data_IF_514985616731
#
_entry.id   IF_514985616731
#
_cell.length_a   1.000
_cell.length_b   1.000
_cell.length_c   1.000
_cell.angle_alpha   90.00
_cell.angle_beta   90.00
_cell.angle_gamma   90.00
#
_symmetry.space_group_name_H-M   'P 1'
#
loop_
_entity.id
_entity.type
_entity.pdbx_description
1 polymer ?
#
# COMPACT_ATOMS: atom_id res chain seq x y z
N UNK A 1 -3.46 16.48 -17.19
CA UNK A 1 -4.49 15.07 -17.46
C UNK A 1 -4.86 14.89 -16.23
N UNK A 2 -5.90 14.08 -16.28
CA UNK A 2 -6.40 13.78 -14.17
C UNK A 2 -6.26 12.63 -13.66
N UNK A 3 -5.56 11.86 -14.96
CA UNK A 3 -4.58 10.07 -14.63
C UNK A 3 -2.90 10.10 -14.90
N UNK A 4 -2.04 9.80 -14.31
CA UNK A 4 -1.18 9.56 -14.56
C UNK A 4 0.09 8.49 -14.01
N UNK A 5 0.73 7.81 -14.59
CA UNK A 5 1.58 6.62 -14.06
C UNK A 5 2.96 7.45 -13.56
N UNK A 6 3.53 7.43 -12.23
CA UNK A 6 5.08 7.54 -12.69
C UNK A 6 6.13 6.20 -11.35
N UNK A 7 7.19 5.85 -12.12
CA UNK A 7 7.78 5.63 -11.11
C UNK A 7 8.88 6.78 -9.91
N UNK A 8 8.31 6.22 -9.02
CA UNK A 8 8.84 7.06 -7.76
C UNK A 8 8.64 6.11 -6.22
N UNK A 9 8.97 7.06 -5.36
CA UNK A 9 9.14 6.41 -3.93
C UNK A 9 7.66 7.19 -3.60
N UNK A 10 6.16 6.40 -2.99
CA UNK A 10 5.28 7.37 -3.15
C UNK A 10 5.04 7.97 -1.99
N UNK A 11 6.31 8.32 -0.72
CA UNK A 11 5.85 8.66 0.54
C UNK A 11 6.92 10.30 -0.29
N UNK A 12 6.97 10.40 -1.06
CA UNK A 12 7.86 11.10 -2.04
C UNK A 12 6.60 12.35 -2.68
N UNK A 13 5.63 11.49 -2.92
CA UNK A 13 4.74 11.83 -3.87
C UNK A 13 3.75 13.47 -3.16
N UNK A 14 3.37 13.86 -3.87
CA UNK A 14 2.78 15.43 -3.28
C UNK A 14 0.87 15.08 -3.70
N UNK A 15 0.19 14.49 -3.05
CA UNK A 15 -1.09 14.68 -3.36
C UNK A 15 -1.56 15.33 -1.95
N UNK A 16 -3.18 15.37 -2.21
CA UNK A 16 -3.75 15.55 -1.33
C UNK A 16 -4.58 14.49 -0.50
N UNK A 17 -4.13 13.37 -1.00
CA UNK A 17 -4.53 12.19 -0.64
C UNK A 17 -3.26 11.10 -0.53
N UNK A 18 -2.60 10.28 -0.05
CA UNK A 18 -1.58 8.88 0.17
C UNK A 18 -2.71 7.62 0.26
N UNK A 19 -2.25 6.53 -0.68
CA UNK A 19 -2.62 5.36 -0.45
C UNK A 19 -2.11 4.66 0.24
N UNK A 20 -1.94 3.68 1.29
CA UNK A 20 -1.45 2.71 2.09
C UNK A 20 -2.33 1.12 2.20
N UNK A 21 -2.03 0.29 1.35
CA UNK A 21 -1.74 -0.95 1.32
C UNK A 21 -1.52 -1.22 3.31
N UNK A 22 -2.24 -1.32 3.72
CA UNK A 22 -2.15 -1.90 5.07
C UNK A 22 -2.56 -3.88 5.39
N UNK A 23 -1.70 -3.47 6.36
CA UNK A 23 -2.46 -5.41 6.45
C UNK A 23 -3.84 -5.02 7.85
N UNK A 24 -4.84 -6.31 7.69
CA UNK A 24 -5.63 -6.13 8.48
C UNK A 24 -5.93 -5.70 9.93
N UNK A 25 -4.59 -5.81 10.48
CA UNK A 25 -4.72 -5.70 11.91
C UNK A 25 -4.20 -4.39 11.58
N UNK A 26 -4.21 -3.36 10.87
CA UNK A 26 -4.14 -1.71 10.95
C UNK A 26 -2.94 -1.40 11.52
N UNK A 27 -2.27 -2.28 11.84
CA UNK A 27 -0.47 -1.88 12.72
C UNK A 27 -0.23 -0.19 12.70
N UNK A 28 -1.04 0.65 12.48
CA UNK A 28 -0.88 2.22 12.75
C UNK A 28 -0.84 2.40 14.27
N UNK A 29 -0.08 2.94 15.07
CA UNK A 29 -0.07 3.42 16.08
C UNK A 29 -0.95 3.08 17.04
N UNK A 30 -1.03 3.62 18.11
CA UNK A 30 -1.99 3.34 19.57
C UNK A 30 -3.25 4.27 18.85
N UNK A 31 -3.24 5.15 18.74
CA UNK A 31 -4.05 6.50 18.33
C UNK A 31 -5.43 5.51 17.47
N UNK A 32 -4.11 5.25 16.00
CA UNK A 32 -4.93 5.01 14.70
C UNK A 32 -5.69 3.64 15.35
N UNK A 33 -5.49 2.67 15.41
CA UNK A 33 -5.87 1.74 16.14
C UNK A 33 -6.88 2.16 16.90
N UNK A 34 -7.36 2.76 17.58
CA UNK A 34 -8.57 2.68 18.37
C UNK A 34 -9.27 3.61 17.29
N UNK A 35 -9.01 4.58 16.65
CA UNK A 35 -9.79 5.09 15.53
C UNK A 35 -10.55 4.34 14.23
N UNK A 36 -9.52 3.53 13.70
CA UNK A 36 -9.89 2.51 12.72
C UNK A 36 -10.41 1.53 12.73
N UNK A 37 -9.80 0.28 13.99
CA UNK A 37 -9.90 -0.73 14.45
C UNK A 37 -9.32 -2.10 13.34
N UNK A 38 -10.31 -2.90 13.62
CA UNK A 38 -9.91 -4.48 12.09
C UNK A 38 -10.71 -4.16 11.41
N UNK A 39 -9.62 -4.40 10.14
CA UNK A 39 -9.98 -3.55 8.79
C UNK A 39 -10.52 -5.23 7.95
N UNK A 40 -11.32 -5.04 7.25
CA UNK A 40 -11.82 -6.45 6.55
C UNK A 40 -10.85 -5.84 5.14
N UNK A 41 -10.45 -7.26 4.42
CA UNK A 41 -10.00 -6.63 2.49
C UNK A 41 -11.08 -6.31 1.49
N UNK A 42 -10.56 -5.43 1.08
CA UNK A 42 -11.53 -4.75 0.34
C UNK A 42 -12.26 -3.30 0.76
N UNK A 43 -11.63 -3.16 2.24
CA UNK A 43 -11.85 -2.08 3.22
C UNK A 43 -11.22 -0.38 2.74
N UNK A 44 -11.59 0.66 3.71
CA UNK A 44 -10.85 1.35 3.11
C UNK A 44 -11.07 2.26 4.60
N UNK A 45 -10.49 3.09 4.86
CA UNK A 45 -10.61 4.07 6.29
C UNK A 45 -9.45 5.22 5.83
N UNK A 46 -9.13 6.44 6.45
CA UNK A 46 -8.71 7.67 6.81
C UNK A 46 -8.09 7.99 7.94
N UNK A 47 -6.76 8.63 8.19
CA UNK A 47 -6.08 9.19 9.59
C UNK A 47 -5.57 10.60 8.49
N UNK A 48 -5.21 11.49 9.35
CA UNK A 48 -4.27 12.60 8.61
C UNK A 48 -2.55 12.21 8.31
N UNK A 49 -2.02 12.72 7.77
CA UNK A 49 -1.06 12.63 6.80
C UNK A 49 0.44 12.81 7.43
N UNK A 50 0.34 13.10 8.80
CA UNK A 50 1.01 13.46 9.83
C UNK A 50 2.59 14.39 9.20
N UNK A 51 3.58 13.50 9.14
CA UNK A 51 4.85 14.26 8.70
C UNK A 51 4.86 13.84 6.93
N UNK A 52 3.57 13.79 6.40
CA UNK A 52 3.35 13.35 4.72
C UNK A 52 3.63 14.42 4.04
N UNK A 53 3.79 14.63 2.63
CA UNK A 53 3.16 16.21 2.21
C UNK A 53 1.57 16.02 1.80
N UNK A 54 0.77 15.63 2.42
CA UNK A 54 -0.19 15.27 1.97
C UNK A 54 -1.33 15.43 2.92
N UNK A 55 -2.84 15.65 3.00
CA UNK A 55 -3.78 15.62 3.88
C UNK A 55 -3.90 14.68 4.34
N UNK A 56 -4.08 13.65 4.02
CA UNK A 56 -4.35 12.27 4.31
C UNK A 56 -4.06 11.04 3.74
N UNK A 57 -3.72 9.95 5.01
CA UNK A 57 -3.35 8.54 4.56
C UNK A 57 -4.63 7.80 4.50
N UNK A 58 -5.07 7.28 3.00
CA UNK A 58 -6.16 6.60 2.94
C UNK A 58 -5.60 5.07 3.58
N UNK A 59 -6.33 3.97 4.33
CA UNK A 59 -5.87 3.06 4.67
C UNK A 59 -6.61 1.80 3.55
N UNK A 60 -6.01 1.12 3.09
CA UNK A 60 -6.65 -0.13 2.34
C UNK A 60 -5.91 -1.35 2.53
N UNK A 61 -7.00 -2.85 2.71
CA UNK A 61 -6.39 -3.80 3.09
C UNK A 61 -6.56 -4.96 1.67
N UNK A 62 -5.81 -4.67 0.96
CA UNK A 62 -5.57 -5.58 -0.13
C UNK A 62 -5.91 -7.21 0.11
N UNK A 63 -6.36 -8.06 -1.05
CA UNK A 63 -6.12 -9.34 -0.80
C UNK A 63 -5.08 -10.26 -0.86
N UNK A 64 -4.88 -11.02 -0.29
CA UNK A 64 -3.26 -11.98 -0.59
C UNK A 64 -4.33 -12.54 -1.74
N UNK A 65 -3.22 -12.92 -2.75
CA UNK A 65 -3.32 -13.67 -3.80
C UNK A 65 -3.50 -15.37 -3.93
N UNK A 66 -4.05 -15.99 -3.69
CA UNK A 66 -4.16 -17.67 -3.16
C UNK A 66 -4.01 -18.16 -4.70
N UNK A 67 -5.12 -17.76 -5.71
CA UNK A 67 -5.20 -18.69 -6.92
C UNK A 67 -5.90 -17.84 -8.05
N UNK A 68 -6.85 -16.88 -7.45
CA UNK A 68 -7.72 -16.29 -8.30
C UNK A 68 -9.15 -16.27 -8.58
N UNK A 69 -9.47 -17.51 -7.30
CA UNK A 69 -10.76 -18.03 -7.33
C UNK A 69 -11.62 -17.45 -5.64
N UNK A 70 -10.93 -17.06 -5.01
CA UNK A 70 -11.26 -16.43 -3.87
C UNK A 70 -12.00 -15.13 -3.85
N UNK A 71 -12.21 -14.85 -4.93
CA UNK A 71 -13.11 -12.85 -4.79
C UNK A 71 -11.68 -11.87 -4.63
N UNK A 72 -10.58 -12.43 -5.41
CA UNK A 72 -9.18 -11.82 -4.97
C UNK A 72 -9.56 -10.40 -5.42
N UNK A 73 -9.83 -10.75 -7.13
CA UNK A 73 -10.08 -9.84 -8.11
C UNK A 73 -11.25 -8.36 -7.46
N UNK A 74 -12.68 -9.06 -6.78
CA UNK A 74 -13.40 -8.07 -6.24
C UNK A 74 -12.49 -7.48 -5.61
N UNK A 75 -11.93 -8.05 -4.48
CA UNK A 75 -11.46 -7.37 -3.10
C UNK A 75 -10.57 -6.25 -3.69
N UNK A 76 -10.01 -6.10 -4.89
CA UNK A 76 -9.24 -5.34 -4.98
C UNK A 76 -9.52 -4.27 -5.71
N UNK A 77 -10.96 -4.48 -6.27
CA UNK A 77 -11.58 -3.26 -7.51
C UNK A 77 -12.21 -2.78 -5.90
N UNK A 78 -12.61 -3.54 -5.03
CA UNK A 78 -13.38 -2.78 -4.09
C UNK A 78 -12.62 -1.75 -3.19
N UNK A 79 -10.90 -2.33 -3.19
CA UNK A 79 -9.90 -1.18 -2.62
C UNK A 79 -9.76 0.09 -3.38
N UNK A 80 -9.50 -0.02 -4.50
CA UNK A 80 -9.56 1.34 -5.39
C UNK A 80 -10.61 2.20 -5.12
N UNK A 81 -12.42 1.46 -5.54
CA UNK A 81 -13.40 2.42 -5.76
C UNK A 81 -13.20 3.07 -4.03
N UNK A 82 -13.17 2.17 -2.74
CA UNK A 82 -13.41 2.90 -1.62
C UNK A 82 -12.59 4.01 -1.83
N UNK A 83 -11.53 3.90 -1.73
CA UNK A 83 -10.22 5.04 -1.73
C UNK A 83 -10.16 5.82 -2.12
N UNK A 84 -10.72 6.00 -3.47
CA UNK A 84 -11.25 6.93 -4.64
C UNK A 84 -12.21 7.35 -3.92
N UNK A 85 -13.92 6.97 -3.45
CA UNK A 85 -14.45 7.58 -3.19
C UNK A 85 -14.86 8.65 -1.77
N UNK A 86 -13.86 7.73 -0.67
CA UNK A 86 -13.15 8.48 0.61
C UNK A 86 -12.18 9.26 -0.12
N UNK A 87 -11.81 9.50 -0.52
CA UNK A 87 -10.94 10.72 -1.41
C UNK A 87 -11.88 12.06 -1.73
N UNK A 88 -13.04 11.65 -2.56
CA UNK A 88 -13.66 12.25 -2.94
C UNK A 88 -14.70 12.88 -1.40
N UNK A 89 -15.20 11.98 -0.78
CA UNK A 89 -16.12 12.35 -0.06
C UNK A 89 -14.97 13.54 1.10
N UNK A 90 -14.18 13.59 1.38
CA UNK A 90 -12.90 13.97 2.10
C UNK A 90 -12.74 15.32 0.86
N UNK A 91 -13.28 15.81 0.11
CA UNK A 91 -12.79 17.15 -0.58
C UNK A 91 -11.06 16.94 -1.27
N UNK A 92 -10.73 15.91 -1.25
CA UNK A 92 -9.63 15.79 -1.84
C UNK A 92 -9.34 15.77 -3.71
N UNK A 93 -8.44 16.95 -4.07
CA UNK A 93 -8.12 17.29 -5.35
C UNK A 93 -7.32 15.98 -6.17
N UNK A 94 -6.18 15.62 -5.43
CA UNK A 94 -5.29 14.31 -5.95
C UNK A 94 -4.98 13.55 -4.89
N UNK A 95 -5.06 11.81 -5.57
CA UNK A 95 -4.84 11.03 -4.89
C UNK A 95 -3.96 10.27 -5.46
N UNK A 96 -2.38 9.66 -4.78
CA UNK A 96 -1.24 8.94 -5.29
C UNK A 96 -1.81 7.56 -4.76
N UNK A 97 -1.56 6.44 -5.41
CA UNK A 97 -2.25 5.03 -5.11
C UNK A 97 -0.21 4.11 -5.59
N UNK A 98 0.03 3.57 -4.54
CA UNK A 98 0.58 2.58 -4.65
C UNK A 98 0.01 1.25 -5.92
N UNK A 99 1.04 0.27 -6.67
CA UNK A 99 0.06 -1.34 -6.87
C UNK A 99 -0.44 -1.67 -5.91
N UNK A 100 -1.29 -1.88 -5.87
CA UNK A 100 -2.15 -2.67 -4.36
C UNK A 100 -1.97 -4.17 -4.47
N UNK A 101 -1.35 -4.58 -3.30
CA UNK A 101 -1.52 -6.13 -3.17
C UNK A 101 -0.02 -6.88 -3.90
N UNK A 102 0.42 -6.33 -4.63
CA UNK A 102 2.19 -6.90 -5.48
C UNK A 102 2.79 -6.98 -5.15
N UNK A 103 3.20 -6.99 -4.22
CA UNK A 103 3.90 -6.81 -2.83
C UNK A 103 3.93 -8.46 -2.49
N UNK A 104 4.28 -8.09 -0.90
CA UNK A 104 4.38 -9.66 -0.06
C UNK A 104 2.87 -9.94 -0.30
N UNK A 105 1.99 -9.53 -0.67
CA UNK A 105 0.12 -10.36 -1.12
C UNK A 105 0.85 -10.98 -2.26
N UNK A 106 1.62 -10.80 -2.99
CA UNK A 106 2.09 -11.53 -4.40
C UNK A 106 0.49 -11.87 -5.41
N UNK A 107 -0.08 -10.63 -5.43
CA UNK A 107 -0.91 -10.55 -6.75
C UNK A 107 -0.70 -10.35 -7.87
N UNK A 108 -1.05 -10.73 -8.96
CA UNK A 108 0.28 -10.92 -10.65
C UNK A 108 0.15 -9.08 -11.16
N UNK A 109 1.03 -8.63 -10.86
CA UNK A 109 1.35 -6.87 -11.64
C UNK A 109 0.67 -6.66 -12.79
N UNK A 110 0.43 -7.29 -13.30
CA UNK A 110 -0.01 -7.44 -14.61
C UNK A 110 -2.27 -7.39 -14.54
N UNK A 111 -2.38 -8.10 -13.83
CA UNK A 111 -3.87 -8.40 -13.33
C UNK A 111 -4.51 -6.79 -12.48
N UNK A 112 -3.24 -6.30 -11.47
CA UNK A 112 -3.77 -5.43 -10.46
C UNK A 112 -3.41 -4.26 -11.25
N UNK A 113 -2.69 -3.69 -12.43
CA UNK A 113 -2.42 -3.05 -12.95
C UNK A 113 -3.79 -2.72 -14.30
N UNK A 114 -4.23 -4.26 -14.83
CA UNK A 114 -6.00 -3.46 -15.37
C UNK A 114 -6.59 -2.98 -14.52
N UNK A 115 -6.78 -3.53 -13.59
CA UNK A 115 -7.79 -3.39 -12.22
C UNK A 115 -8.29 -2.24 -11.79
N UNK A 116 -6.67 -1.56 -11.33
CA UNK A 116 -6.21 -0.05 -11.22
C UNK A 116 -6.91 0.69 -12.39
N UNK A 117 -6.22 0.47 -13.42
CA UNK A 117 -6.28 1.32 -14.74
C UNK A 117 -8.57 1.50 -15.10
N UNK A 118 -8.55 -0.16 -15.02
CA UNK A 118 -10.04 0.63 -15.24
C UNK A 118 -10.58 0.66 -13.93
N UNK A 119 -10.44 0.78 -12.58
CA UNK A 119 -11.05 1.25 -11.59
C UNK A 119 -11.05 3.34 -11.63
N UNK A 120 -9.96 2.93 -11.98
CA UNK A 120 -9.76 5.00 -12.09
C UNK A 120 -10.16 5.49 -12.94
N UNK A 121 -9.89 5.05 -14.32
CA UNK A 121 -11.03 5.28 -15.73
C UNK A 121 -12.46 5.87 -14.96
N UNK A 122 -13.23 4.51 -14.52
CA UNK A 122 -14.49 4.37 -14.04
C UNK A 122 -15.00 5.69 -12.91
N UNK A 123 -14.00 6.18 -12.73
CA UNK A 123 -14.13 6.99 -11.23
C UNK A 123 -13.81 8.74 -11.74
N UNK A 124 -13.08 8.54 -12.85
CA UNK A 124 -12.41 9.77 -13.46
C UNK A 124 -14.04 10.26 -14.45
N UNK A 125 -14.87 9.46 -15.00
CA UNK A 125 -15.80 9.32 -15.64
C UNK A 125 -17.15 10.35 -15.24
N UNK A 126 -16.88 10.26 -13.75
CA UNK A 126 -18.06 11.29 -13.10
C UNK A 126 -17.01 11.95 -11.95
N UNK A 127 -16.12 12.37 -11.95
CA UNK A 127 -15.37 13.16 -10.92
C UNK A 127 -14.08 13.89 -11.69
N UNK A 128 -13.78 14.94 -11.24
CA UNK A 128 -13.13 15.97 -11.04
C UNK A 128 -11.77 15.17 -10.14
N UNK A 129 -10.58 14.89 -10.81
CA UNK A 129 -9.38 14.22 -9.47
C UNK A 129 -8.17 13.86 -10.37
N UNK A 130 -7.07 14.51 -9.66
CA UNK A 130 -6.31 14.15 -10.29
C UNK A 130 -5.69 12.66 -9.18
N UNK A 131 -5.52 11.93 -10.30
CA UNK A 131 -5.19 10.52 -10.31
C UNK A 131 -3.85 9.94 -10.18
N UNK A 132 -2.68 9.59 -9.06
CA UNK A 132 -1.17 9.54 -9.21
C UNK A 132 -0.93 7.51 -8.96
N UNK A 133 -1.04 7.19 -10.14
CA UNK A 133 -0.50 5.55 -9.68
C UNK A 133 1.57 5.47 -9.36
N UNK A 134 1.46 5.42 -8.32
CA UNK A 134 3.50 5.26 -8.34
C UNK A 134 3.59 3.81 -8.65
N UNK A 135 4.34 3.56 -9.10
CA UNK A 135 5.12 2.09 -9.55
C UNK A 135 6.31 2.10 -9.21
N UNK A 136 6.97 1.18 -8.28
CA UNK A 136 8.25 1.04 -7.85
C UNK A 136 9.00 0.12 -8.39
N UNK A 137 8.54 -1.05 -8.42
CA UNK A 137 9.59 -1.85 -9.52
C UNK A 137 9.75 -1.99 -10.75
N UNK A 138 10.59 -2.56 -11.17
CA UNK A 138 11.02 -2.87 -12.76
C UNK A 138 10.16 -3.71 -13.37
N UNK A 139 9.56 -4.34 -13.08
CA UNK A 139 8.29 -5.02 -13.51
C UNK A 139 6.73 -4.57 -14.00
N UNK A 140 6.70 -3.60 -12.84
CA UNK A 140 5.51 -3.16 -12.79
C UNK A 140 5.81 -2.02 -13.64
N UNK A 141 6.95 -1.00 -13.80
CA UNK A 141 7.24 0.28 -14.74
C UNK A 141 7.03 -0.14 -16.43
N UNK A 142 7.92 -0.99 -16.98
CA UNK A 142 7.74 -1.79 -18.19
C UNK A 142 5.87 -2.53 -18.28
N UNK A 143 6.01 -2.98 -17.92
CA UNK A 143 4.02 -3.32 -17.68
C UNK A 143 3.15 -1.72 -17.97
N UNK A 144 3.31 -0.87 -17.37
CA UNK A 144 3.24 0.14 -16.99
C UNK A 144 2.99 1.10 -18.65
N UNK A 145 4.54 1.07 -19.19
CA UNK A 145 5.25 1.78 -20.22
C UNK A 145 4.31 0.86 -21.50
N UNK A 146 4.31 -0.50 -21.75
CA UNK A 146 3.28 -1.15 -22.50
C UNK A 146 1.67 -0.64 -22.70
N UNK A 147 1.16 -0.33 -21.72
CA UNK A 147 -0.33 -0.24 -21.27
C UNK A 147 -0.65 1.42 -21.66
N UNK A 148 0.57 2.22 -21.55
CA UNK A 148 0.00 3.95 -21.33
C UNK A 148 1.06 4.76 -22.12
N UNK A 149 1.91 4.09 -22.47
CA UNK A 149 3.24 4.79 -22.92
C UNK A 149 4.04 5.48 -22.29
N UNK A 150 4.80 6.42 -22.53
CA UNK A 150 5.97 7.14 -21.64
C UNK A 150 5.38 7.34 -20.47
N UNK A 151 6.31 7.42 -19.79
CA UNK A 151 6.25 7.04 -18.05
C UNK A 151 6.97 7.60 -17.38
N UNK A 152 6.71 9.29 -16.86
CA UNK A 152 7.96 10.06 -16.06
C UNK A 152 8.80 8.35 -14.63
N UNK A 153 10.18 9.13 -15.05
CA UNK A 153 10.59 7.97 -14.02
C UNK A 153 11.20 9.18 -12.53
N UNK A 154 11.27 9.23 -11.72
CA UNK A 154 11.88 10.10 -10.28
C UNK A 154 12.64 9.23 -9.86
N UNK A 155 12.69 8.18 -9.93
CA UNK A 155 13.40 6.78 -9.30
C UNK A 155 13.84 5.79 -10.40
N UNK A 156 15.17 5.68 -10.20
CA UNK A 156 15.96 4.72 -11.10
C UNK A 156 16.78 3.43 -10.14
N UNK A 157 16.92 2.61 -10.74
CA UNK A 157 17.52 1.42 -10.04
C UNK A 157 18.42 1.51 -9.47
N UNK A 158 19.34 2.77 -9.13
CA UNK A 158 19.87 2.80 -8.11
C UNK A 158 19.72 3.08 -6.66
N UNK A 159 18.32 4.24 -6.90
CA UNK A 159 17.71 4.69 -5.82
C UNK A 159 16.65 3.64 -5.42
N UNK A 160 16.29 2.68 -6.12
CA UNK A 160 15.67 1.56 -5.52
C UNK A 160 16.31 0.43 -4.79
N UNK A 161 18.05 0.70 -5.43
CA UNK A 161 18.38 -0.78 -4.64
C UNK A 161 18.91 0.10 -3.02
N UNK A 162 18.91 1.27 -2.80
CA UNK A 162 19.51 1.93 -2.11
C UNK A 162 18.00 2.11 -1.18
N UNK A 163 16.52 2.26 -1.69
CA UNK A 163 15.65 2.30 -0.92
C UNK A 163 15.57 0.62 -0.22
N UNK A 164 15.92 -0.72 -1.15
CA UNK A 164 15.27 -2.33 -0.56
C UNK A 164 17.06 -1.99 0.30
N UNK A 165 18.29 -1.38 0.25
CA UNK A 165 19.10 -1.77 1.13
C UNK A 165 18.90 -1.31 2.39
N UNK A 166 18.20 -0.04 2.97
CA UNK A 166 17.89 0.63 3.60
C UNK A 166 16.93 -0.73 4.65
N UNK A 167 15.99 -1.49 3.42
CA UNK A 167 14.58 -1.98 4.18
C UNK A 167 15.41 -3.07 4.59
N UNK A 168 15.85 -3.71 3.95
CA UNK A 168 16.96 -5.54 3.79
C UNK A 168 18.07 -5.58 4.74
N UNK A 169 18.74 -4.06 4.96
CA UNK A 169 20.31 -4.20 5.23
C UNK A 169 19.92 -3.94 7.40
N UNK A 170 18.64 -4.21 7.63
CA UNK A 170 18.32 -4.13 8.84
C UNK A 170 18.24 -5.52 9.33
N UNK A 171 17.55 -6.30 8.45
CA UNK A 171 17.00 -7.73 8.60
C UNK A 171 18.00 -9.06 8.36
N UNK A 172 18.51 -8.91 8.01
CA UNK A 172 19.79 -9.84 7.61
C UNK A 172 21.10 -10.35 9.20
N UNK A 173 20.19 -9.79 10.26
CA UNK A 173 20.91 -9.80 11.59
C UNK A 173 20.30 -10.72 11.96
N UNK A 174 18.92 -11.28 12.31
CA UNK A 174 18.18 -11.76 12.89
C UNK A 174 17.26 -12.77 12.12
N UNK A 175 17.81 -14.30 12.11
CA UNK A 175 16.72 -15.40 12.03
C UNK A 175 15.64 -15.19 10.86
N UNK A 176 15.40 -15.74 9.94
CA UNK A 176 14.86 -16.85 9.05
C UNK A 176 13.49 -16.43 9.22
N UNK A 177 12.80 -16.09 8.38
CA UNK A 177 11.48 -16.13 8.12
C UNK A 177 11.74 -16.64 6.18
N UNK A 178 10.26 -18.32 6.50
CA UNK A 178 11.20 -18.85 5.06
C UNK A 178 10.73 -18.13 3.81
N UNK A 179 11.39 -18.27 2.76
CA UNK A 179 11.17 -18.52 1.95
C UNK A 179 9.59 -18.37 1.05
N UNK A 180 8.75 -17.58 0.16
CA UNK A 180 7.86 -17.23 -0.34
C UNK A 180 7.04 -18.28 -0.48
N UNK A 181 7.80 -19.74 -1.01
CA UNK A 181 7.37 -20.92 -1.40
C UNK A 181 6.62 -21.69 0.18
N UNK A 182 6.79 -20.63 1.48
CA UNK A 182 6.35 -21.84 2.63
C UNK A 182 5.11 -21.22 3.40
N UNK A 183 5.15 -19.75 2.80
CA UNK A 183 3.64 -18.87 2.98
C UNK A 183 2.77 -19.19 2.18
N UNK A 184 2.47 -20.31 1.30
CA UNK A 184 1.70 -21.11 0.45
C UNK A 184 0.76 -22.08 1.45
N UNK A 185 1.58 -22.96 1.94
CA UNK A 185 1.58 -23.45 2.73
C UNK A 185 0.59 -23.23 3.72
N UNK A 186 0.73 -22.01 4.26
CA UNK A 186 -0.05 -21.93 5.52
C UNK A 186 -1.35 -20.88 5.07
N UNK A 187 -1.68 -20.62 3.97
CA UNK A 187 -2.99 -20.35 3.88
C UNK A 187 -3.13 -21.43 3.39
N UNK A 188 -2.92 -22.75 2.59
CA UNK A 188 -3.78 -23.63 2.33
C UNK A 188 -4.01 -24.52 3.62
N UNK A 189 -3.74 -24.34 5.01
CA UNK A 189 -4.04 -24.44 6.37
C UNK A 189 -4.99 -24.20 7.21
N UNK A 190 -5.14 -22.56 6.62
CA UNK A 190 -6.31 -21.88 7.25
C UNK A 190 -5.57 -21.21 8.46
N UNK A 191 -4.15 -21.32 8.47
CA UNK A 191 -3.69 -20.64 8.98
C UNK A 191 -3.43 -18.91 9.13
N UNK A 192 -3.49 -17.63 10.11
CA UNK A 192 -3.94 -16.52 9.45
C UNK A 192 -2.71 -15.95 8.73
N UNK A 193 -2.46 -15.71 7.48
CA UNK A 193 -1.09 -15.16 6.65
C UNK A 193 -0.10 -13.92 8.28
N UNK A 194 -0.84 -13.90 8.75
CA UNK A 194 -0.19 -12.58 10.13
C UNK A 194 -0.19 -13.24 11.02
N UNK A 195 0.96 -12.61 11.48
CA UNK A 195 1.20 -13.22 13.27
C UNK A 195 -0.03 -12.37 13.64
N UNK A 196 -0.55 -13.17 15.02
CA UNK A 196 -1.55 -12.19 16.04
C UNK A 196 -0.73 -11.28 16.46
N UNK A 197 -0.95 -9.77 16.28
CA UNK A 197 -0.21 -9.02 17.30
C UNK A 197 -0.75 -8.33 18.12
N UNK A 198 -1.84 -9.53 18.94
CA UNK A 198 -2.49 -8.32 19.94
C UNK A 198 -2.02 -8.27 21.28
N UNK A 199 -1.59 -7.42 21.62
CA UNK A 199 -0.80 -7.30 22.71
C UNK A 199 0.63 -6.98 22.39
N UNK A 200 1.60 -6.92 21.17
CA UNK A 200 2.43 -5.87 21.06
C UNK A 200 2.53 -4.76 20.64
N UNK A 201 3.86 -4.28 21.57
CA UNK A 201 3.95 -2.82 21.08
C UNK A 201 4.22 -2.77 20.02
N UNK A 202 4.37 -1.44 19.51
CA UNK A 202 4.43 -0.89 18.36
C UNK A 202 6.18 -0.73 17.59
N UNK A 203 6.75 -0.99 18.46
CA UNK A 203 8.14 -1.59 18.16
C UNK A 203 8.29 -2.83 17.20
N UNK A 204 7.74 -3.40 18.84
CA UNK A 204 7.68 -5.17 18.18
C UNK A 204 6.72 -5.24 16.83
N UNK A 205 6.07 -4.40 16.41
CA UNK A 205 4.92 -4.74 15.04
C UNK A 205 5.63 -4.30 14.14
N UNK A 206 6.95 -2.97 14.46
CA UNK A 206 7.86 -1.94 13.17
C UNK A 206 8.63 -3.54 12.68
N UNK A 207 9.34 -3.67 14.16
CA UNK A 207 10.20 -5.42 13.70
C UNK A 207 9.80 -6.34 13.00
N UNK A 208 8.81 -6.58 12.85
CA UNK A 208 8.16 -7.58 11.76
C UNK A 208 6.97 -7.10 10.80
N UNK A 209 7.15 -5.98 10.53
CA UNK A 209 6.57 -5.44 9.25
C UNK A 209 7.35 -5.69 8.32
N UNK A 210 6.77 -6.37 7.04
CA UNK A 210 7.59 -6.54 6.03
C UNK A 210 7.51 -5.31 4.68
N UNK A 211 6.52 -4.56 5.48
CA UNK A 211 6.07 -3.35 4.49
C UNK A 211 6.70 -1.92 4.71
N UNK A 212 7.69 -1.41 3.52
CA UNK A 212 8.47 -0.47 3.78
C UNK A 212 8.07 0.85 3.67
N UNK A 213 6.37 1.17 3.16
CA UNK A 213 5.89 2.17 3.56
C UNK A 213 5.26 1.95 4.72
N UNK A 214 5.46 0.99 5.41
CA UNK A 214 4.28 1.16 6.85
C UNK A 214 5.52 1.52 7.69
N UNK A 215 6.87 0.61 7.62
CA UNK A 215 8.02 1.38 8.39
C UNK A 215 7.62 2.65 8.34
N UNK A 216 8.12 3.69 7.13
CA UNK A 216 8.25 4.72 6.84
C UNK A 216 7.25 5.56 7.46
N UNK A 217 6.46 5.18 7.14
CA UNK A 217 4.70 5.78 8.19
C UNK A 217 4.59 5.68 9.36
N UNK A 218 5.21 4.34 10.27
CA UNK A 218 5.61 4.88 11.33
C UNK A 218 6.24 5.45 12.11
N UNK A 219 7.93 5.54 11.43
CA UNK A 219 8.87 6.36 11.69
C UNK A 219 8.88 7.69 11.60
N UNK A 220 7.53 7.93 10.66
CA UNK A 220 7.08 9.08 10.95
C UNK A 220 6.11 9.98 11.96
N UNK A 221 5.67 8.78 12.37
CA UNK A 221 4.69 8.79 13.18
C UNK A 221 5.04 9.34 15.00
N UNK A 222 6.12 8.31 14.69
CA UNK A 222 6.25 8.27 15.82
C UNK A 222 7.71 9.68 16.18
N UNK A 223 8.19 10.09 15.18
CA UNK A 223 9.52 11.47 15.07
C UNK A 223 8.35 12.28 15.12
N UNK A 224 6.76 12.60 14.79
CA UNK A 224 5.84 13.35 15.04
C UNK A 224 5.41 13.72 16.80
N UNK A 225 5.44 12.98 17.49
CA UNK A 225 5.58 13.15 19.03
C UNK A 225 3.59 12.58 18.83
N UNK A 226 3.43 11.76 18.36
CA UNK A 226 1.77 11.33 18.44
C UNK A 226 1.68 10.12 19.06
N UNK A 227 2.71 9.49 19.56
CA UNK A 227 2.62 8.22 20.13
C UNK A 227 1.85 8.12 21.47
N UNK A 228 1.39 9.37 22.38
CA UNK A 228 0.60 9.45 23.18
C UNK A 228 -0.78 9.59 23.64
N UNK A 229 -1.01 9.43 22.22
CA UNK A 229 -2.64 10.90 21.79
C UNK A 229 -3.25 9.54 21.80
#
# INVERSE_FOLDING_TARGET
>A
MPFQIIRNDITKVKADAIVNTANPAVAVGTGTRKKIGIMHPGQAAHTPAFNLNAKYIIHTVGPAWIDGNHDEREILHSCYEKSLNLAAERSCRSIAFPLIATGSYGFPKDEALQIALAEIDRFLLSHEMEVILVVLGRKAFELSEKLVGDIEEYIDEHGIAELHEAEYGIWYGSERWGRPEQNKTSAMLGVPLFPDVSGMSLDEILERSEDTFQQKLFKLIKESGMDDV
#
